data_IF_467726671969
#
_entry.id   IF_467726671969
#
_cell.length_a   1.000
_cell.length_b   1.000
_cell.length_c   1.000
_cell.angle_alpha   90.00
_cell.angle_beta   90.00
_cell.angle_gamma   90.00
#
_symmetry.space_group_name_H-M   'P 1'
#
loop_
_entity.id
_entity.type
_entity.pdbx_description
1 polymer ?
#
# COMPACT_ATOMS: atom_id res chain seq x y z
N UNK A 1 33.79 0.34 -9.33
CA UNK A 1 32.54 1.56 -8.21
C UNK A 1 33.05 2.92 -8.41
N UNK A 2 32.01 3.76 -8.53
CA UNK A 2 32.61 5.20 -8.79
C UNK A 2 33.93 5.44 -7.82
N UNK A 3 33.86 5.43 -6.45
CA UNK A 3 34.72 5.26 -5.54
C UNK A 3 36.14 5.04 -5.73
N UNK A 4 36.13 4.03 -6.28
CA UNK A 4 37.80 3.46 -7.05
C UNK A 4 37.85 4.27 -8.36
N UNK A 5 37.17 4.46 -9.09
CA UNK A 5 37.46 5.08 -10.36
C UNK A 5 38.47 5.63 -10.54
N UNK A 6 39.38 6.57 -9.97
CA UNK A 6 40.58 7.39 -9.74
C UNK A 6 41.91 6.56 -9.58
N UNK A 7 41.69 5.16 -8.62
CA UNK A 7 42.40 4.08 -8.72
C UNK A 7 42.81 3.63 -9.72
N UNK A 8 41.70 3.11 -10.64
CA UNK A 8 41.82 1.93 -11.47
C UNK A 8 42.30 2.73 -12.88
N UNK A 9 42.14 3.94 -12.81
CA UNK A 9 42.68 4.67 -14.09
C UNK A 9 43.67 5.81 -13.10
N UNK A 10 44.71 5.68 -13.87
CA UNK A 10 45.54 6.75 -13.50
C UNK A 10 45.56 7.84 -13.93
N UNK A 11 46.02 9.23 -13.50
CA UNK A 11 45.21 10.28 -14.43
C UNK A 11 44.43 10.80 -14.79
N UNK A 12 43.07 10.30 -14.08
CA UNK A 12 41.90 10.68 -13.93
C UNK A 12 41.54 11.77 -13.64
N UNK A 13 41.02 13.03 -14.23
CA UNK A 13 40.73 14.45 -13.54
C UNK A 13 39.45 14.15 -13.17
N UNK A 14 39.39 14.41 -11.17
CA UNK A 14 38.18 14.78 -10.76
C UNK A 14 37.34 16.33 -11.13
N UNK A 15 36.66 16.65 -11.17
CA UNK A 15 35.58 17.54 -11.53
C UNK A 15 34.38 17.19 -10.27
N UNK A 16 34.26 18.37 -9.36
CA UNK A 16 32.82 18.45 -8.45
C UNK A 16 32.39 19.84 -9.21
N UNK A 17 30.74 19.10 -9.36
CA UNK A 17 29.84 20.29 -9.18
C UNK A 17 29.14 20.00 -8.18
N UNK A 18 29.37 21.25 -7.64
CA UNK A 18 28.95 21.92 -6.12
C UNK A 18 27.75 22.74 -6.19
N UNK A 19 27.60 23.32 -7.06
CA UNK A 19 26.23 24.64 -7.57
C UNK A 19 24.98 23.92 -7.86
N UNK A 20 24.03 23.86 -6.90
CA UNK A 20 22.84 23.04 -7.04
C UNK A 20 21.89 23.86 -7.76
N UNK A 21 20.86 24.09 -8.75
CA UNK A 21 19.57 24.57 -9.17
C UNK A 21 18.69 24.33 -9.14
N UNK A 22 18.15 23.27 -8.42
CA UNK A 22 16.80 22.64 -7.85
C UNK A 22 16.21 22.90 -6.75
N UNK A 23 17.27 22.68 -5.18
CA UNK A 23 16.72 23.41 -4.13
C UNK A 23 17.72 24.73 -3.66
N UNK A 24 16.73 25.01 -2.55
CA UNK A 24 16.63 26.15 -2.08
C UNK A 24 18.32 26.02 -0.84
N UNK A 25 18.95 26.45 -0.04
CA UNK A 25 19.63 26.43 0.80
C UNK A 25 19.25 25.80 2.19
N UNK A 26 18.30 26.01 2.73
CA UNK A 26 18.19 25.38 4.18
C UNK A 26 17.61 23.99 3.51
N UNK A 27 17.69 23.63 3.02
CA UNK A 27 17.35 21.81 2.63
C UNK A 27 18.51 21.10 1.73
N UNK A 28 19.60 22.16 1.34
CA UNK A 28 21.22 22.01 1.20
C UNK A 28 22.22 21.80 2.34
N UNK A 29 22.21 22.26 3.24
CA UNK A 29 22.32 22.66 4.37
C UNK A 29 22.10 21.29 5.11
N UNK A 30 20.58 20.72 5.35
CA UNK A 30 20.23 19.36 6.03
C UNK A 30 21.21 18.26 4.98
N UNK A 31 20.92 18.13 3.77
CA UNK A 31 21.44 17.04 2.85
C UNK A 31 23.02 17.46 3.09
N UNK A 32 23.71 18.14 3.54
CA UNK A 32 25.24 18.80 3.77
C UNK A 32 25.35 17.84 5.41
N UNK A 33 24.77 18.31 5.86
CA UNK A 33 25.08 17.52 7.64
C UNK A 33 24.22 15.83 7.12
N UNK A 34 23.82 15.57 6.62
CA UNK A 34 23.30 14.05 6.44
C UNK A 34 24.58 13.36 6.04
N UNK A 35 24.77 13.98 4.81
CA UNK A 35 25.66 13.25 3.85
C UNK A 35 26.96 13.71 4.90
N UNK A 36 27.72 14.32 5.15
CA UNK A 36 28.69 14.41 6.40
C UNK A 36 29.48 13.27 6.62
N UNK A 37 28.08 12.38 7.53
CA UNK A 37 28.40 11.57 8.62
C UNK A 37 28.17 10.46 7.23
N UNK A 38 28.40 9.90 6.66
CA UNK A 38 28.59 9.02 5.50
C UNK A 38 30.21 8.30 5.77
N UNK A 39 30.24 7.27 6.02
CA UNK A 39 31.68 6.41 5.73
C UNK A 39 32.45 6.10 4.79
N UNK A 40 32.02 6.33 3.37
CA UNK A 40 32.03 6.33 2.32
C UNK A 40 31.69 7.70 1.57
N UNK A 41 32.32 8.47 0.91
CA UNK A 41 32.16 9.69 0.35
C UNK A 41 32.99 10.44 -0.49
N UNK A 42 32.72 11.01 -1.56
CA UNK A 42 33.08 12.52 -1.71
C UNK A 42 32.99 13.34 -1.19
N UNK A 43 33.55 14.17 -0.60
CA UNK A 43 33.93 15.54 -0.26
C UNK A 43 33.23 16.55 -0.85
N UNK A 44 31.73 17.37 -1.00
CA UNK A 44 31.77 18.00 -1.68
C UNK A 44 30.49 18.85 -0.65
N UNK A 45 30.37 20.03 -1.40
CA UNK A 45 29.44 20.97 -0.23
C UNK A 45 28.54 21.30 -1.23
N UNK A 46 27.38 21.20 -1.47
CA UNK A 46 26.35 21.39 -2.10
C UNK A 46 26.36 22.94 -1.69
N UNK A 47 25.89 24.17 -2.48
CA UNK A 47 25.36 25.25 -2.17
C UNK A 47 24.55 25.93 -3.67
N UNK A 48 23.22 26.70 -3.38
CA UNK A 48 22.51 27.40 -4.41
C UNK A 48 22.76 28.67 -4.57
N UNK A 49 22.37 29.44 -5.94
CA UNK A 49 22.09 30.98 -6.02
C UNK A 49 20.45 31.15 -5.99
N UNK A 50 19.77 30.35 -5.61
CA UNK A 50 18.31 30.00 -5.46
C UNK A 50 17.93 31.38 -4.11
N UNK A 51 17.02 32.05 -4.19
CA UNK A 51 16.42 32.58 -3.58
C UNK A 51 15.05 31.61 -2.44
N UNK A 52 15.28 31.41 -1.16
CA UNK A 52 14.28 31.13 -0.15
C UNK A 52 15.16 30.88 1.36
N UNK A 53 14.08 30.76 2.55
CA UNK A 53 14.26 30.62 3.65
C UNK A 53 13.67 29.82 4.24
N UNK A 54 12.56 28.73 3.79
CA UNK A 54 11.74 27.90 4.28
C UNK A 54 12.89 26.85 4.47
N UNK A 55 12.41 26.46 6.03
CA UNK A 55 13.55 25.00 6.66
C UNK A 55 12.65 23.74 6.70
N UNK A 56 13.03 23.10 6.43
CA UNK A 56 12.69 21.33 6.42
C UNK A 56 12.26 21.48 7.59
N UNK A 57 10.84 20.96 7.69
CA UNK A 57 9.95 20.97 8.68
C UNK A 57 9.70 19.17 9.41
N UNK A 58 10.10 19.21 10.60
CA UNK A 58 9.89 17.61 11.13
C UNK A 58 8.58 17.80 12.11
N UNK A 59 7.58 16.56 11.70
CA UNK A 59 6.05 16.75 12.39
C UNK A 59 6.09 15.20 13.01
N UNK A 60 5.93 15.33 14.64
CA UNK A 60 5.62 13.82 15.00
C UNK A 60 4.16 13.91 14.89
N UNK A 61 3.69 12.95 14.74
CA UNK A 61 2.48 12.24 14.59
C UNK A 61 2.12 11.00 15.97
N UNK A 62 1.07 10.75 16.41
CA UNK A 62 0.90 9.90 17.47
C UNK A 62 0.44 8.39 16.95
N UNK A 63 0.16 8.58 15.78
CA UNK A 63 0.18 6.72 14.97
C UNK A 63 0.08 6.96 13.44
N UNK A 64 -0.19 6.23 12.30
CA UNK A 64 0.37 6.42 11.14
C UNK A 64 -1.16 7.10 10.95
N UNK A 65 -2.36 6.72 11.41
CA UNK A 65 -3.80 7.80 10.73
C UNK A 65 -3.60 9.27 10.95
N UNK A 66 -2.89 9.54 12.19
CA UNK A 66 -2.60 11.08 12.79
C UNK A 66 -1.72 11.80 11.39
N UNK A 67 -0.89 10.47 10.99
CA UNK A 67 0.24 10.97 10.48
C UNK A 67 -0.55 11.33 8.94
N UNK A 68 -1.09 10.19 8.28
CA UNK A 68 -1.78 10.56 6.94
C UNK A 68 -2.73 11.54 6.97
N UNK A 69 -3.64 11.49 8.05
CA UNK A 69 -4.19 13.05 8.04
C UNK A 69 -4.05 14.08 8.14
N UNK A 70 -2.61 14.35 8.55
CA UNK A 70 -1.26 15.76 8.80
C UNK A 70 -1.21 15.67 7.30
N UNK A 71 -0.38 14.77 6.60
CA UNK A 71 -0.39 14.36 4.98
C UNK A 71 -1.32 15.25 4.15
N UNK A 72 -2.50 14.77 4.43
CA UNK A 72 -3.69 15.22 3.72
C UNK A 72 -3.73 16.38 3.62
N UNK A 73 -3.89 17.06 5.21
CA UNK A 73 -4.61 18.79 5.17
C UNK A 73 -3.42 19.18 4.55
N UNK A 74 -2.29 18.89 4.79
CA UNK A 74 -1.38 19.78 4.40
C UNK A 74 -1.20 19.73 3.11
N UNK A 75 -1.71 18.76 2.22
CA UNK A 75 -1.85 18.88 0.66
C UNK A 75 -3.07 19.48 0.38
N UNK A 76 -4.04 19.71 0.74
CA UNK A 76 -4.65 20.76 1.07
C UNK A 76 -4.75 21.95 0.79
N UNK A 77 -4.04 22.55 2.31
CA UNK A 77 -3.41 23.61 2.32
C UNK A 77 -2.79 23.97 1.70
N UNK A 78 -1.97 23.18 0.66
CA UNK A 78 -0.84 23.39 -0.05
C UNK A 78 -1.98 23.90 -1.75
N UNK A 79 -2.04 23.05 -2.03
CA UNK A 79 -3.20 23.22 -3.19
C UNK A 79 -4.27 24.12 -3.08
N UNK A 80 -4.91 25.01 -1.92
CA UNK A 80 -5.45 25.79 -1.70
C UNK A 80 -4.50 27.24 -1.78
N UNK A 81 -3.21 27.16 -1.27
CA UNK A 81 -2.22 28.28 -1.90
C UNK A 81 -2.12 28.07 -3.13
N UNK A 82 -2.42 27.59 -4.29
CA UNK A 82 -2.19 27.50 -5.47
C UNK A 82 -1.49 26.63 -5.92
N UNK A 83 -0.25 25.68 -5.20
CA UNK A 83 0.36 24.45 -5.92
C UNK A 83 -0.64 23.13 -6.35
N UNK A 84 0.07 23.03 -7.79
CA UNK A 84 -0.52 22.48 -8.81
C UNK A 84 -0.23 21.10 -7.80
N UNK A 85 -1.22 20.40 -7.60
CA UNK A 85 -1.11 18.46 -7.16
C UNK A 85 0.00 17.70 -7.81
N UNK A 86 0.83 17.81 -8.69
CA UNK A 86 1.55 17.34 -9.20
C UNK A 86 3.04 18.06 -9.40
N UNK A 87 2.93 19.09 -8.39
CA UNK A 87 4.21 19.63 -7.86
C UNK A 87 4.21 19.15 -6.35
N UNK A 88 3.14 18.26 -5.88
CA UNK A 88 3.42 17.76 -4.83
C UNK A 88 3.46 16.28 -4.44
N UNK A 89 4.63 15.69 -3.86
CA UNK A 89 5.04 14.59 -4.10
C UNK A 89 5.33 13.88 -2.19
N UNK A 90 4.47 12.56 -2.28
CA UNK A 90 4.79 12.18 -0.72
C UNK A 90 5.65 10.31 -0.81
N UNK A 91 6.96 11.03 -0.07
CA UNK A 91 7.72 9.67 -0.50
C UNK A 91 8.13 9.02 0.75
N UNK A 92 7.68 7.36 0.87
CA UNK A 92 8.12 6.22 1.71
C UNK A 92 9.21 5.61 1.86
N UNK A 93 9.83 4.74 2.46
CA UNK A 93 10.54 3.77 3.01
C UNK A 93 10.05 2.84 2.08
N UNK A 94 8.83 2.22 2.21
CA UNK A 94 8.41 0.71 1.96
C UNK A 94 6.83 1.07 1.17
N UNK A 95 6.54 0.07 0.51
CA UNK A 95 5.17 0.45 -0.64
C UNK A 95 4.31 0.72 0.65
N UNK A 96 3.99 -0.26 1.56
CA UNK A 96 3.31 -0.30 2.47
C UNK A 96 2.60 1.19 3.33
N UNK A 97 3.40 1.42 3.62
CA UNK A 97 3.88 2.81 4.22
C UNK A 97 2.39 3.88 3.68
N UNK A 98 2.60 3.60 2.61
CA UNK A 98 1.66 4.42 2.25
C UNK A 98 0.23 4.18 2.03
N UNK A 99 -0.14 3.29 1.92
CA UNK A 99 -1.30 2.48 2.29
C UNK A 99 -2.53 3.13 2.98
N UNK A 100 -2.09 3.63 3.88
CA UNK A 100 -3.18 4.60 5.01
C UNK A 100 -3.13 5.71 4.29
N UNK A 101 -2.45 6.42 3.93
CA UNK A 101 -2.49 7.84 3.41
C UNK A 101 -3.01 7.22 1.64
N UNK A 102 -3.13 6.22 1.38
CA UNK A 102 -4.10 6.29 -0.13
C UNK A 102 -5.77 6.22 0.14
N UNK A 103 -5.66 5.61 1.48
CA UNK A 103 -7.33 5.54 1.64
C UNK A 103 -7.68 6.72 1.83
N UNK A 104 -6.93 7.36 2.69
CA UNK A 104 -7.77 8.99 3.22
C UNK A 104 -7.26 9.79 2.15
N UNK A 105 -6.69 10.10 0.83
CA UNK A 105 -6.46 10.77 -0.03
C UNK A 105 -7.67 9.73 -0.70
N UNK A 106 -8.43 8.89 -0.98
CA UNK A 106 -9.42 8.89 -2.20
C UNK A 106 -10.56 9.08 -1.05
N UNK A 107 -11.03 8.57 0.10
CA UNK A 107 -11.89 9.23 0.70
C UNK A 107 -12.01 10.60 0.94
N UNK A 108 -10.86 11.65 0.53
CA UNK A 108 -10.81 13.40 0.32
C UNK A 108 -11.08 13.20 -1.26
N UNK A 109 -11.36 12.53 -1.89
CA UNK A 109 -11.23 12.51 -3.28
C UNK A 109 -9.98 13.49 -4.13
N UNK A 110 -9.06 13.45 -3.45
CA UNK A 110 -7.77 13.64 -3.76
C UNK A 110 -7.08 12.81 -5.16
N UNK A 111 -7.08 13.38 -5.97
CA UNK A 111 -6.20 11.99 -6.84
C UNK A 111 -5.08 12.12 -6.94
N UNK A 112 -4.44 11.02 -6.83
CA UNK A 112 -2.58 10.28 -6.74
C UNK A 112 -2.64 9.52 -7.78
N UNK A 113 -1.31 9.56 -7.77
CA UNK A 113 -0.61 7.97 -9.00
C UNK A 113 0.48 7.62 -7.79
N UNK A 114 0.72 6.30 -8.10
CA UNK A 114 1.63 5.82 -7.47
C UNK A 114 2.93 5.31 -7.93
N UNK A 115 4.05 5.84 -7.45
CA UNK A 115 5.11 5.34 -8.36
C UNK A 115 6.23 4.06 -7.65
N UNK A 116 5.99 3.29 -8.56
CA UNK A 116 7.22 1.86 -7.55
C UNK A 116 6.96 1.80 -6.56
N UNK A 117 5.68 0.63 -6.67
CA UNK A 117 5.67 -0.14 -5.49
C UNK A 117 4.66 -0.75 -5.54
N UNK A 118 4.29 -2.35 -4.76
CA UNK A 118 3.31 -3.16 -5.22
C UNK A 118 1.81 -2.61 -4.84
N UNK A 119 0.70 -2.60 -5.22
CA UNK A 119 -0.67 -1.88 -4.66
C UNK A 119 -0.75 -3.00 -3.76
N UNK A 120 -1.02 -2.88 -2.73
CA UNK A 120 -1.27 -2.95 -1.60
C UNK A 120 -2.27 -4.12 -1.40
N UNK A 121 -3.58 -3.63 -1.85
CA UNK A 121 -4.84 -4.20 -2.25
C UNK A 121 -4.76 -5.33 -2.96
N UNK A 122 -3.51 -5.15 -4.19
CA UNK A 122 -3.49 -6.32 -5.48
C UNK A 122 -2.69 -7.43 -4.83
N UNK A 123 -2.46 -7.05 -4.06
CA UNK A 123 -1.45 -8.36 -3.07
C UNK A 123 -2.38 -9.39 -2.80
N UNK A 124 -2.07 -10.92 -3.14
CA UNK A 124 -2.43 -12.09 -3.61
C UNK A 124 -3.11 -12.37 -1.81
N UNK A 125 -2.21 -11.87 -1.06
CA UNK A 125 -2.60 -12.57 0.41
C UNK A 125 -3.95 -11.18 0.74
N UNK A 126 -3.52 -10.25 0.13
CA UNK A 126 -4.73 -9.00 0.59
C UNK A 126 -6.01 -9.58 0.32
N UNK A 127 -6.02 -10.20 -1.27
CA UNK A 127 -7.33 -10.16 -1.73
C UNK A 127 -7.75 -11.49 -1.02
N UNK A 128 -6.95 -12.38 -0.63
CA UNK A 128 -7.44 -13.55 -0.03
C UNK A 128 -8.58 -13.06 1.29
N UNK A 129 -7.36 -12.70 2.02
CA UNK A 129 -7.97 -11.97 3.03
C UNK A 129 -9.42 -11.35 2.78
N UNK A 130 -9.47 -10.34 1.74
CA UNK A 130 -10.70 -9.64 0.98
C UNK A 130 -11.78 -10.16 0.94
N UNK A 131 -11.33 -11.34 0.00
CA UNK A 131 -12.52 -12.39 -0.27
C UNK A 131 -12.86 -13.00 0.78
N UNK A 132 -12.75 -13.30 1.87
CA UNK A 132 -12.89 -13.79 2.87
C UNK A 132 -14.04 -13.01 3.55
N UNK A 133 -13.89 -11.31 3.69
CA UNK A 133 -14.63 -10.29 4.63
C UNK A 133 -15.95 -10.27 3.48
N UNK A 134 -15.54 -10.46 1.94
CA UNK A 134 -16.88 -10.26 1.19
C UNK A 134 -17.89 -11.11 1.25
N UNK A 135 -17.79 -12.28 1.37
CA UNK A 135 -18.12 -13.57 1.26
C UNK A 135 -19.25 -13.51 2.69
N UNK A 136 -18.52 -12.89 3.49
CA UNK A 136 -19.23 -12.61 4.71
C UNK A 136 -20.18 -11.26 4.52
N UNK A 137 -19.97 -10.30 4.05
CA UNK A 137 -20.75 -9.28 3.86
C UNK A 137 -21.84 -9.73 3.40
N UNK A 138 -21.35 -10.58 2.01
CA UNK A 138 -22.27 -11.07 0.90
C UNK A 138 -22.28 -12.21 0.39
N UNK A 139 -22.88 -13.79 0.77
CA UNK A 139 -23.10 -14.50 0.72
C UNK A 139 -22.83 -14.95 -0.95
N UNK A 140 -23.42 -14.21 -1.54
CA UNK A 140 -23.61 -14.21 -3.22
C UNK A 140 -22.81 -14.22 -3.95
N UNK A 141 -21.48 -13.62 -3.36
CA UNK A 141 -20.09 -13.16 -3.77
C UNK A 141 -19.59 -14.22 -5.03
N UNK A 142 -19.79 -14.60 -5.89
CA UNK A 142 -19.10 -15.36 -7.00
C UNK A 142 -17.69 -15.52 -7.14
N UNK A 143 -17.22 -14.57 -7.19
CA UNK A 143 -15.82 -14.30 -7.54
C UNK A 143 -15.27 -15.01 -6.41
N UNK A 144 -15.75 -14.03 -4.93
CA UNK A 144 -14.92 -14.19 -3.92
C UNK A 144 -14.96 -15.56 -2.83
N UNK A 145 -16.00 -16.32 -3.56
CA UNK A 145 -16.35 -17.76 -3.41
C UNK A 145 -15.19 -18.70 -3.87
N UNK A 146 -14.95 -18.27 -5.20
CA UNK A 146 -14.08 -18.98 -6.36
C UNK A 146 -13.10 -18.99 -5.67
N UNK A 147 -12.52 -17.73 -5.35
CA UNK A 147 -11.11 -17.27 -4.89
C UNK A 147 -10.90 -17.98 -3.60
N UNK A 148 -11.89 -18.04 -2.59
CA UNK A 148 -11.64 -18.86 -1.37
C UNK A 148 -11.28 -20.54 -1.26
N UNK A 149 -12.29 -20.97 -1.99
CA UNK A 149 -12.16 -22.24 -2.93
C UNK A 149 -11.23 -23.33 -3.42
N UNK A 150 -10.69 -22.40 -3.96
CA UNK A 150 -9.10 -22.51 -5.24
C UNK A 150 -7.98 -23.00 -4.27
N UNK A 151 -7.99 -22.14 -2.79
CA UNK A 151 -7.07 -21.99 -1.89
C UNK A 151 -7.20 -23.48 -1.09
N UNK A 152 -7.85 -23.90 -1.34
CA UNK A 152 -7.99 -25.53 -0.42
C UNK A 152 -7.38 -26.34 -1.40
N UNK A 153 -6.83 -26.84 -0.57
CA UNK A 153 -5.69 -28.15 -1.64
C UNK A 153 -7.02 -28.76 -1.80
N UNK A 154 -6.51 -29.92 -3.29
CA UNK A 154 -7.71 -30.95 -3.75
C UNK A 154 -8.98 -30.12 -4.15
N UNK A 155 -9.16 -28.98 -4.27
CA UNK A 155 -10.03 -27.99 -5.01
C UNK A 155 -9.70 -27.11 -5.80
N UNK A 156 -10.57 -28.01 -7.31
CA UNK A 156 -9.99 -27.41 -8.61
C UNK A 156 -11.15 -26.79 -8.90
N UNK A 157 -11.38 -25.75 -10.06
CA UNK A 157 -12.67 -24.97 -10.52
C UNK A 157 -13.45 -25.98 -10.76
N UNK A 158 -13.64 -27.22 -11.25
CA UNK A 158 -15.00 -27.40 -11.54
C UNK A 158 -15.86 -28.38 -9.97
N UNK A 159 -14.86 -28.58 -9.20
CA UNK A 159 -15.29 -28.94 -7.92
C UNK A 159 -15.50 -27.73 -6.87
N UNK A 160 -14.98 -26.54 -7.31
CA UNK A 160 -15.36 -25.11 -7.06
C UNK A 160 -16.78 -24.55 -7.04
N UNK A 161 -17.42 -24.48 -8.64
CA UNK A 161 -18.05 -24.20 -9.11
C UNK A 161 -19.66 -25.37 -8.47
N UNK A 162 -18.88 -26.49 -8.56
CA UNK A 162 -20.00 -27.57 -7.62
C UNK A 162 -20.57 -27.50 -6.08
N UNK A 163 -19.49 -27.24 -5.25
CA UNK A 163 -19.50 -26.63 -3.93
C UNK A 163 -20.86 -25.54 -3.72
N UNK A 164 -20.08 -23.99 -4.58
CA UNK A 164 -20.80 -22.63 -5.17
C UNK A 164 -22.49 -22.77 -5.17
N UNK A 165 -22.87 -23.59 -6.13
CA UNK A 165 -24.05 -24.09 -6.83
C UNK A 165 -24.95 -24.40 -5.23
N UNK A 166 -23.87 -25.58 -4.78
CA UNK A 166 -24.74 -26.70 -3.82
C UNK A 166 -24.94 -25.54 -2.86
N UNK A 167 -23.94 -25.00 -2.20
CA UNK A 167 -23.98 -23.79 -1.37
C UNK A 167 -25.26 -22.38 -1.48
N UNK A 168 -25.71 -22.27 -2.97
CA UNK A 168 -26.71 -21.41 -3.05
C UNK A 168 -28.28 -21.80 -2.83
N UNK A 169 -28.52 -23.24 -3.33
CA UNK A 169 -29.32 -23.74 -4.08
C UNK A 169 -30.18 -24.22 -3.06
N UNK A 170 -29.47 -23.71 -1.49
CA UNK A 170 -30.73 -24.23 -0.60
C UNK A 170 -31.44 -22.89 0.17
N UNK A 171 -31.27 -21.60 -0.65
CA UNK A 171 -31.58 -20.49 0.23
C UNK A 171 -30.82 -19.77 1.06
N UNK A 172 -30.01 -20.64 1.62
CA UNK A 172 -29.14 -20.83 3.00
C UNK A 172 -28.20 -19.27 3.42
N UNK A 173 -28.03 -18.79 2.02
CA UNK A 173 -26.65 -18.34 1.96
C UNK A 173 -25.70 -19.53 2.71
N UNK A 174 -24.72 -18.82 3.44
CA UNK A 174 -23.44 -19.50 3.60
C UNK A 174 -23.57 -21.02 4.39
N UNK A 175 -24.98 -21.00 5.14
CA UNK A 175 -25.35 -22.47 5.69
C UNK A 175 -25.59 -23.04 4.83
N UNK A 176 -25.75 -23.26 3.12
CA UNK A 176 -25.45 -24.16 2.54
C UNK A 176 -24.37 -25.09 2.23
N UNK A 177 -22.99 -24.12 2.74
CA UNK A 177 -22.15 -24.65 2.69
C UNK A 177 -21.71 -26.09 3.71
N UNK A 178 -22.39 -25.39 4.97
CA UNK A 178 -22.44 -26.48 6.37
C UNK A 178 -22.99 -27.67 6.11
N UNK A 179 -24.16 -27.66 5.24
CA UNK A 179 -25.32 -28.52 5.14
C UNK A 179 -24.98 -29.55 3.67
N UNK A 180 -23.85 -29.06 2.65
CA UNK A 180 -23.30 -29.92 1.61
C UNK A 180 -22.70 -30.91 2.03
N UNK A 181 -23.14 -32.40 1.77
CA UNK A 181 -22.49 -33.79 2.07
C UNK A 181 -21.55 -33.48 0.72
N UNK A 182 -20.57 -33.13 0.83
CA UNK A 182 -19.43 -33.34 -0.07
C UNK A 182 -18.55 -34.32 0.37
N UNK A 183 -17.61 -34.79 -0.38
CA UNK A 183 -16.85 -36.22 0.39
C UNK A 183 -15.74 -35.47 1.34
N UNK A 184 -14.95 -36.10 2.46
CA UNK A 184 -14.08 -35.59 3.27
C UNK A 184 -12.86 -34.95 2.92
N UNK A 185 -12.65 -33.38 2.69
CA UNK A 185 -11.98 -32.56 2.27
C UNK A 185 -11.78 -31.65 3.62
N UNK A 186 -10.80 -32.42 4.11
CA UNK A 186 -9.87 -31.54 5.79
C UNK A 186 -10.16 -29.84 5.31
N UNK A 187 -9.56 -29.29 3.94
CA UNK A 187 -9.10 -27.72 4.14
C UNK A 187 -11.21 -27.05 4.54
N UNK A 188 -11.91 -27.88 3.21
CA UNK A 188 -13.29 -27.71 3.39
C UNK A 188 -13.82 -27.58 4.70
N UNK A 189 -13.51 -28.36 5.41
CA UNK A 189 -14.09 -28.58 7.04
C UNK A 189 -13.54 -26.96 7.98
N UNK A 190 -12.57 -26.96 7.92
CA UNK A 190 -11.62 -25.44 8.20
C UNK A 190 -12.60 -24.57 8.02
N UNK A 191 -13.14 -24.41 6.34
CA UNK A 191 -13.53 -23.19 5.73
C UNK A 191 -14.93 -23.02 6.79
N UNK A 192 -15.98 -24.44 6.90
CA UNK A 192 -17.19 -24.18 7.57
C UNK A 192 -16.95 -23.94 9.13
N UNK A 193 -15.75 -24.41 9.62
CA UNK A 193 -15.69 -23.60 11.15
C UNK A 193 -15.35 -22.22 11.01
N UNK A 194 -14.50 -21.78 9.96
CA UNK A 194 -14.24 -20.35 9.96
C UNK A 194 -15.66 -19.30 9.72
N UNK A 195 -16.22 -19.67 9.31
CA UNK A 195 -17.66 -19.33 8.27
C UNK A 195 -18.62 -19.28 9.97
N UNK A 196 -19.22 -20.18 10.32
CA UNK A 196 -19.64 -20.81 11.77
C UNK A 196 -18.86 -19.50 12.95
N UNK A 197 -17.88 -19.69 12.55
CA UNK A 197 -16.96 -19.08 14.07
C UNK A 197 -17.58 -17.45 13.50
N UNK A 198 -17.07 -16.94 12.24
CA UNK A 198 -17.62 -15.27 12.08
C UNK A 198 -19.65 -14.92 11.98
N UNK A 199 -20.48 -16.02 12.06
CA UNK A 199 -21.56 -16.03 12.08
C UNK A 199 -22.08 -15.78 13.37
N UNK A 200 -21.34 -16.36 14.26
CA UNK A 200 -22.25 -17.09 15.33
C UNK A 200 -21.78 -15.40 16.54
N UNK A 201 -20.86 -14.78 16.38
CA UNK A 201 -20.17 -13.50 17.56
C UNK A 201 -20.24 -12.57 17.08
N UNK A 202 -20.84 -11.58 17.49
CA UNK A 202 -21.12 -10.05 17.33
C UNK A 202 -19.46 -9.47 17.30
N UNK A 203 -18.66 -9.55 15.93
CA UNK A 203 -17.29 -9.58 15.62
C UNK A 203 -17.01 -7.83 15.39
N UNK A 204 -16.06 -7.44 15.93
CA UNK A 204 -15.91 -6.31 15.04
C UNK A 204 -14.94 -6.21 13.48
N UNK A 205 -14.56 -5.19 13.01
CA UNK A 205 -14.28 -5.77 11.39
C UNK A 205 -13.02 -6.18 11.62
N UNK A 206 -11.68 -5.37 13.10
CA UNK A 206 -10.43 -6.24 13.31
C UNK A 206 -10.52 -7.35 13.51
N UNK A 207 -11.43 -7.90 13.94
CA UNK A 207 -11.63 -9.13 14.83
C UNK A 207 -12.13 -9.87 13.66
N UNK A 208 -12.79 -9.79 12.97
CA UNK A 208 -13.26 -10.81 11.69
C UNK A 208 -11.92 -10.61 11.18
N UNK A 209 -10.90 -9.72 10.74
CA UNK A 209 -9.64 -9.83 10.43
C UNK A 209 -8.83 -10.76 10.69
N UNK A 210 -8.50 -10.29 12.22
CA UNK A 210 -7.70 -11.81 13.17
C UNK A 210 -8.19 -12.90 12.47
N UNK A 211 -9.35 -13.35 12.54
CA UNK A 211 -10.11 -14.61 12.53
C UNK A 211 -9.75 -15.39 11.63
N UNK A 212 -9.92 -14.44 10.10
CA UNK A 212 -9.91 -15.05 8.69
C UNK A 212 -8.15 -14.69 9.36
N UNK A 213 -7.11 -14.11 9.02
CA UNK A 213 -5.99 -14.03 8.82
C UNK A 213 -4.90 -15.49 9.26
N UNK A 214 -5.81 -15.79 11.09
CA UNK A 214 -5.69 -17.19 11.93
C UNK A 214 -5.63 -18.37 10.75
N UNK A 215 -7.15 -18.48 9.92
CA UNK A 215 -7.72 -19.67 9.23
C UNK A 215 -6.78 -19.74 8.26
N UNK A 216 -6.00 -18.30 7.38
CA UNK A 216 -4.46 -18.00 6.46
C UNK A 216 -3.62 -18.45 6.66
N UNK A 217 -3.04 -17.90 7.85
CA UNK A 217 -1.69 -18.41 7.75
C UNK A 217 -1.29 -19.57 7.72
N UNK A 218 -1.93 -20.85 8.01
CA UNK A 218 -1.15 -21.84 7.32
C UNK A 218 -0.96 -22.14 5.55
N UNK A 219 -2.36 -21.44 4.87
CA UNK A 219 -2.24 -21.25 3.54
C UNK A 219 -1.07 -20.53 3.35
N UNK A 220 -0.96 -19.40 3.81
CA UNK A 220 0.05 -18.53 3.49
C UNK A 220 1.11 -19.31 3.30
N UNK A 221 2.17 -19.50 4.70
CA UNK A 221 3.31 -20.39 4.67
C UNK A 221 3.42 -21.34 3.69
N UNK A 222 2.70 -22.08 3.43
CA UNK A 222 2.44 -23.12 2.32
C UNK A 222 3.02 -23.16 0.86
N UNK A 223 2.07 -21.41 0.37
CA UNK A 223 2.22 -21.23 -0.52
C UNK A 223 3.20 -20.24 -1.17
N UNK A 224 3.98 -19.33 -0.27
CA UNK A 224 4.85 -18.42 0.04
C UNK A 224 6.33 -18.61 0.59
N UNK A 225 7.15 -18.74 -0.36
CA UNK A 225 8.32 -18.72 0.34
C UNK A 225 8.67 -16.90 1.41
N UNK A 226 8.39 -16.01 0.76
CA UNK A 226 8.00 -14.67 1.38
C UNK A 226 7.13 -14.35 2.51
N UNK A 227 6.62 -15.45 2.84
CA UNK A 227 5.14 -15.33 4.00
C UNK A 227 5.63 -14.78 5.17
N UNK A 228 6.78 -14.81 5.74
CA UNK A 228 7.43 -13.60 7.03
C UNK A 228 7.10 -11.98 6.64
N UNK A 229 7.26 -11.81 5.03
CA UNK A 229 6.74 -10.29 4.58
C UNK A 229 5.32 -9.95 4.75
N UNK A 230 4.86 -10.60 4.00
CA UNK A 230 3.23 -10.82 3.84
C UNK A 230 2.56 -11.08 4.93
N UNK A 231 3.01 -11.77 6.23
CA UNK A 231 2.35 -11.40 7.30
C UNK A 231 2.41 -10.14 7.92
N UNK A 232 3.06 -9.28 8.11
CA UNK A 232 3.26 -7.98 8.42
C UNK A 232 2.15 -7.21 7.55
N UNK A 233 2.31 -7.28 5.99
CA UNK A 233 1.15 -6.64 5.66
C UNK A 233 0.21 -7.20 5.59
N UNK A 234 -0.57 -8.34 6.63
CA UNK A 234 -2.02 -8.63 7.05
C UNK A 234 -1.68 -8.17 8.63
N UNK A 235 -0.67 -8.05 9.19
CA UNK A 235 -1.08 -7.10 10.58
C UNK A 235 -1.11 -5.87 10.39
N UNK A 236 -0.60 -4.98 9.50
CA UNK A 236 -1.02 -3.61 8.77
C UNK A 236 -2.35 -3.32 8.01
N UNK A 237 -2.91 -4.58 7.66
CA UNK A 237 -4.58 -4.72 7.33
C UNK A 237 -5.33 -4.54 9.00
N UNK A 238 -5.04 -4.84 9.99
CA UNK A 238 -5.47 -5.51 10.77
C UNK A 238 -5.61 -3.66 11.81
N UNK A 239 -4.46 -3.19 11.26
CA UNK A 239 -4.60 -2.14 12.23
C UNK A 239 -5.43 -0.73 11.32
N UNK A 240 -5.57 -0.97 9.74
CA UNK A 240 -6.54 -0.17 9.29
C UNK A 240 -7.80 -0.43 9.34
N UNK A 241 -8.36 -2.22 9.62
CA UNK A 241 -9.46 -2.43 10.31
C UNK A 241 -10.24 -1.99 11.51
N UNK A 242 -9.76 -1.67 12.48
CA UNK A 242 -9.43 -0.89 14.04
C UNK A 242 -10.49 -0.12 13.63
N UNK A 243 -10.41 0.91 12.45
CA UNK A 243 -10.63 2.39 12.42
C UNK A 243 -12.05 2.38 11.99
N UNK A 244 -12.89 1.02 11.50
CA UNK A 244 -13.99 0.99 10.35
C UNK A 244 -15.08 0.21 11.74
N UNK A 245 -15.87 0.96 11.87
CA UNK A 245 -17.39 0.25 12.55
C UNK A 245 -17.99 -0.68 11.56
N UNK A 246 -17.71 -0.73 10.41
CA UNK A 246 -19.03 -1.19 9.80
C UNK A 246 -17.92 -2.14 8.41
N UNK A 247 -18.49 -3.79 8.28
CA UNK A 247 -17.69 -4.19 7.44
C UNK A 247 -18.00 -3.54 6.20
N UNK A 248 -19.27 -2.81 5.41
CA UNK A 248 -19.32 -2.96 4.43
C UNK A 248 -18.74 -1.43 4.02
N UNK A 249 -18.43 -0.78 5.28
CA UNK A 249 -17.49 0.58 4.86
C UNK A 249 -16.23 0.09 4.77
N UNK A 250 -15.66 -0.69 5.47
CA UNK A 250 -14.47 -1.18 5.14
C UNK A 250 -14.57 -1.55 3.90
N UNK A 251 -15.15 -2.34 3.14
CA UNK A 251 -14.96 -3.12 1.89
C UNK A 251 -15.03 -2.17 0.35
N UNK A 252 -16.06 -0.99 0.53
CA UNK A 252 -16.14 0.10 -0.06
C UNK A 252 -14.89 0.75 -0.46
N UNK A 253 -14.63 1.07 0.67
CA UNK A 253 -13.05 2.04 0.94
C UNK A 253 -11.79 0.91 0.34
N UNK A 254 -12.08 -0.43 0.37
CA UNK A 254 -11.15 -1.08 -0.41
C UNK A 254 -10.99 -1.35 -1.79
N UNK A 255 -12.22 -0.75 -1.86
CA UNK A 255 -12.73 -1.24 -3.85
C UNK A 255 -12.28 0.06 -4.22
N UNK A 256 -11.98 1.08 -4.00
CA UNK A 256 -11.46 2.60 -4.35
C UNK A 256 -10.48 1.88 -4.73
N UNK A 257 -10.47 1.57 -6.55
CA UNK A 257 -9.17 1.66 -6.80
C UNK A 257 -8.98 2.96 -7.53
N UNK A 258 -7.36 3.69 -7.00
CA UNK A 258 -6.88 4.96 -7.55
C UNK A 258 -7.01 4.62 -9.15
N UNK A 259 -7.06 5.68 -9.75
CA UNK A 259 -6.98 5.66 -10.96
C UNK A 259 -5.53 5.20 -11.58
N UNK A 260 -6.02 4.12 -12.85
CA UNK A 260 -4.79 3.44 -13.17
C UNK A 260 -3.97 4.08 -14.05
N UNK A 261 -2.93 4.51 -13.32
CA UNK A 261 -1.88 5.03 -14.41
C UNK A 261 -0.62 4.97 -14.36
N UNK A 262 0.18 3.70 -14.31
CA UNK A 262 1.33 3.62 -15.00
C UNK A 262 2.01 5.11 -14.77
N UNK A 263 3.31 5.41 -14.62
CA UNK A 263 3.58 6.07 -15.05
C UNK A 263 4.08 6.50 -16.43
N UNK A 264 4.32 5.22 -17.15
CA UNK A 264 4.38 5.64 -18.46
C UNK A 264 2.98 5.78 -19.02
N UNK A 265 2.17 5.32 -19.03
CA UNK A 265 0.50 5.49 -19.55
C UNK A 265 0.04 7.04 -18.88
N UNK A 266 0.54 7.34 -17.56
CA UNK A 266 0.41 9.09 -17.63
C UNK A 266 1.24 9.83 -18.43
N UNK A 267 2.35 9.76 -19.10
CA UNK A 267 2.98 10.95 -20.05
C UNK A 267 2.38 10.93 -21.01
N UNK A 268 1.78 10.02 -21.44
CA UNK A 268 0.46 10.03 -22.85
C UNK A 268 -0.88 10.18 -23.21
N UNK A 269 -1.29 10.37 -21.77
CA UNK A 269 -2.71 11.09 -21.32
C UNK A 269 -2.47 12.48 -21.15
N UNK A 270 -2.54 13.16 -22.16
CA UNK A 270 -2.35 15.01 -22.42
C UNK A 270 -3.56 15.68 -21.56
N UNK A 271 -4.49 15.21 -21.00
CA UNK A 271 -5.62 15.79 -20.23
C UNK A 271 -5.71 15.57 -18.62
N UNK A 272 -5.02 15.66 -17.80
CA UNK A 272 -5.08 15.45 -16.63
C UNK A 272 -3.44 15.12 -15.71
N UNK A 273 -2.85 15.49 -16.09
CA UNK A 273 -1.75 15.59 -15.32
C UNK A 273 -1.40 16.51 -14.33
N UNK A 274 -1.93 17.75 -14.38
CA UNK A 274 -2.28 18.75 -13.64
C UNK A 274 -2.60 18.75 -12.04
N UNK A 275 -4.17 17.97 -11.77
CA UNK A 275 -4.72 17.02 -10.95
C UNK A 275 -4.45 16.23 -10.11
N UNK A 276 -2.89 15.33 -10.66
CA UNK A 276 -2.40 14.48 -9.40
C UNK A 276 -1.76 14.28 -8.74
N UNK A 277 -1.26 14.24 -7.66
CA UNK A 277 -0.33 14.02 -6.47
C UNK A 277 0.57 12.64 -6.59
N UNK A 278 1.68 13.50 -6.31
CA UNK A 278 3.17 11.58 -6.30
C UNK A 278 2.95 10.75 -5.24
N UNK A 279 2.88 9.62 -4.89
CA UNK A 279 2.82 8.90 -3.96
C UNK A 279 4.33 8.09 -4.71
N UNK A 280 5.53 7.97 -3.78
CA UNK A 280 6.75 7.04 -4.33
C UNK A 280 7.36 6.42 -3.14
N UNK A 281 8.17 5.60 -3.58
CA UNK A 281 9.42 4.75 -2.40
C UNK A 281 10.28 6.20 -2.97
N UNK A 282 11.03 6.00 -1.64
CA UNK A 282 12.67 6.67 -2.12
C UNK A 282 13.30 6.52 -3.39
N UNK A 283 13.25 5.11 -3.63
CA UNK A 283 13.96 4.29 -4.21
C UNK A 283 14.28 4.35 -6.02
N UNK A 284 12.51 4.53 -5.84
CA UNK A 284 11.46 5.33 -7.29
C UNK A 284 11.80 6.42 -7.73
N UNK A 285 11.86 7.69 -6.34
CA UNK A 285 12.02 9.10 -6.98
C UNK A 285 13.63 9.08 -7.51
N UNK A 286 14.50 8.46 -7.78
CA UNK A 286 15.87 8.65 -7.89
C UNK A 286 15.76 9.63 -9.24
N UNK A 287 16.10 10.78 -9.77
CA UNK A 287 16.08 11.27 -11.19
C UNK A 287 14.99 12.68 -10.96
N UNK A 288 13.95 12.27 -9.95
CA UNK A 288 12.83 13.37 -9.99
C UNK A 288 12.86 14.59 -9.17
N UNK A 289 11.68 15.14 -9.35
CA UNK A 289 12.28 16.63 -8.46
C UNK A 289 10.54 17.12 -8.68
N UNK A 290 10.14 17.93 -7.50
CA UNK A 290 8.85 18.43 -6.97
C UNK A 290 8.93 19.74 -6.64
N UNK A 291 8.13 20.57 -6.32
CA UNK A 291 8.40 21.98 -6.04
C UNK A 291 7.88 21.80 -4.37
N UNK A 292 7.08 20.71 -3.83
CA UNK A 292 6.69 19.94 -2.51
C UNK A 292 7.05 18.75 -2.31
N UNK A 293 7.91 18.51 -1.27
CA UNK A 293 8.26 16.69 -0.97
C UNK A 293 7.62 16.50 0.49
N UNK A 294 7.03 15.62 0.82
CA UNK A 294 6.32 15.76 2.08
C UNK A 294 7.38 13.86 2.74
N UNK A 295 8.00 13.82 3.48
CA UNK A 295 8.54 12.51 3.32
C UNK A 295 7.55 11.68 4.49
N UNK A 296 7.33 10.55 4.82
CA UNK A 296 6.28 9.63 5.39
C UNK A 296 7.16 8.67 6.22
N UNK A 297 6.70 8.06 7.28
CA UNK A 297 7.47 7.11 7.85
C UNK A 297 8.76 6.83 8.41
N UNK A 298 9.65 8.03 8.71
CA UNK A 298 10.71 8.71 9.47
C UNK A 298 11.19 8.32 10.09
#
# INVERSE_FOLDING_TARGET
>A
NIIEFPNIFPGTRIITLEENYRSIQPILDLTNVIIDRAKEKYSKNLFTRKTGDTRPVMVNSEDEYSQSRFVVDKIKDLHRKGVALNQIAVLFRASFHSFDLEIELNREGIAFVKMGGFKFVESAHIKDVLAHMRVIANPYDRISWYRILLLIEKIGPKTAQKIYEAALNEKSGYTGLLSAKLGPIKGLDRLKNLIAALDIHPMNVSQMGETIIDYYMPILKNNYDDHPRRAKDLEHLIGIMERYKNLNQFLTDMALEPPNTSFENSLYDGASHADRMILSTIHSAKGLEWHTVLLSGL
#
